data_IF_536917796961
#
_entry.id   IF_536917796961
#
_cell.length_a   1.000
_cell.length_b   1.000
_cell.length_c   1.000
_cell.angle_alpha   90.00
_cell.angle_beta   90.00
_cell.angle_gamma   90.00
#
_symmetry.space_group_name_H-M   'P 1'
#
loop_
_entity.id
_entity.type
_entity.pdbx_description
1 polymer ?
#
# COMPACT_ATOMS: atom_id res chain seq x y z
N UNK A 1 -5.00 -12.04 4.64
CA UNK A 1 -4.35 -11.60 3.65
C UNK A 1 -3.33 -11.73 2.88
N UNK A 2 -3.31 -12.75 1.64
CA UNK A 2 -1.92 -13.06 1.15
C UNK A 2 -1.69 -11.64 0.49
N UNK A 3 -0.58 -11.37 0.92
CA UNK A 3 0.15 -10.61 -0.68
C UNK A 3 0.73 -10.62 -1.71
N UNK A 4 -0.05 -10.33 -2.93
CA UNK A 4 -0.03 -10.40 -4.14
C UNK A 4 1.38 -9.67 -4.57
N UNK A 5 2.42 -10.16 -4.89
CA UNK A 5 3.58 -9.75 -5.55
C UNK A 5 3.78 -9.64 -6.91
N UNK A 6 3.92 -8.34 -7.41
CA UNK A 6 4.28 -8.11 -9.14
C UNK A 6 5.43 -8.07 -9.39
N UNK A 7 6.04 -9.07 -10.16
CA UNK A 7 7.30 -8.80 -10.68
C UNK A 7 7.17 -8.54 -11.57
N UNK A 8 8.31 -7.24 -12.79
CA UNK A 8 8.22 -6.99 -13.76
C UNK A 8 9.41 -7.76 -14.52
N UNK A 9 9.77 -8.34 -15.23
CA UNK A 9 11.29 -8.54 -15.90
C UNK A 9 11.14 -7.92 -17.44
N UNK A 10 12.06 -6.91 -17.32
CA UNK A 10 12.28 -6.03 -18.44
C UNK A 10 13.64 -6.89 -19.15
N UNK A 11 13.41 -7.77 -20.55
CA UNK A 11 14.05 -7.90 -21.18
C UNK A 11 14.29 -6.78 -22.05
N UNK A 12 15.58 -5.75 -22.00
CA UNK A 12 16.47 -5.00 -23.15
C UNK A 12 16.32 -5.45 -24.15
N UNK A 13 15.80 -5.76 -25.45
CA UNK A 13 17.06 -6.22 -26.64
C UNK A 13 16.03 -6.77 -27.41
N UNK A 14 15.17 -7.76 -27.63
CA UNK A 14 14.56 -8.38 -29.06
C UNK A 14 13.22 -8.84 -29.17
N UNK A 15 12.80 -8.65 -27.61
CA UNK A 15 11.02 -9.02 -27.65
C UNK A 15 10.79 -7.80 -26.65
N UNK A 16 10.28 -7.34 -27.24
CA UNK A 16 9.18 -6.26 -26.34
C UNK A 16 7.87 -7.14 -25.41
N UNK A 17 8.47 -8.44 -25.38
CA UNK A 17 7.45 -8.83 -24.36
C UNK A 17 7.92 -8.96 -22.67
N UNK A 18 7.04 -8.00 -22.08
CA UNK A 18 7.40 -7.69 -20.70
C UNK A 18 6.83 -9.39 -20.14
N UNK A 19 7.35 -10.00 -18.98
CA UNK A 19 6.92 -11.17 -18.80
C UNK A 19 6.82 -10.81 -17.07
N UNK A 20 5.24 -10.57 -16.72
CA UNK A 20 4.39 -10.30 -15.94
C UNK A 20 4.57 -11.85 -14.95
N UNK A 21 4.84 -11.77 -14.06
CA UNK A 21 4.72 -12.98 -12.64
C UNK A 21 4.23 -12.74 -11.72
N UNK A 22 2.95 -13.51 -11.07
CA UNK A 22 2.08 -12.69 -10.14
C UNK A 22 2.72 -13.86 -8.73
N UNK A 23 3.69 -13.54 -8.10
CA UNK A 23 3.91 -14.78 -6.89
C UNK A 23 3.04 -14.13 -5.72
N UNK A 24 2.20 -15.21 -4.90
CA UNK A 24 1.90 -15.16 -3.94
C UNK A 24 2.58 -15.32 -2.66
N UNK A 25 2.81 -14.13 -1.85
CA UNK A 25 3.30 -14.54 -0.49
C UNK A 25 2.06 -14.99 0.57
N UNK A 26 2.80 -15.55 1.77
CA UNK A 26 2.25 -16.11 2.81
C UNK A 26 1.52 -15.28 3.84
N UNK A 27 1.56 -13.97 3.37
CA UNK A 27 1.16 -12.89 4.11
C UNK A 27 2.14 -12.31 5.71
N UNK A 28 3.54 -12.58 5.57
CA UNK A 28 4.64 -12.37 6.39
C UNK A 28 4.52 -10.72 6.19
N UNK A 29 4.66 -9.69 7.33
CA UNK A 29 4.92 -8.50 7.33
C UNK A 29 6.42 -8.42 6.92
N UNK A 30 6.93 -8.82 7.38
CA UNK A 30 8.40 -8.63 7.26
C UNK A 30 9.27 -8.68 5.71
N UNK A 31 8.29 -9.41 4.63
CA UNK A 31 8.55 -9.63 3.19
C UNK A 31 7.62 -8.48 2.75
N UNK A 32 7.42 -7.55 3.32
CA UNK A 32 7.25 -5.73 2.81
C UNK A 32 8.43 -4.81 2.81
N UNK A 33 9.55 -5.85 3.16
CA UNK A 33 10.89 -5.32 3.58
C UNK A 33 11.43 -5.73 1.70
N UNK A 34 12.14 -4.71 1.03
CA UNK A 34 12.56 -4.96 0.22
C UNK A 34 14.05 -6.03 0.22
N UNK A 35 14.47 -6.33 1.14
CA UNK A 35 15.75 -7.39 0.84
C UNK A 35 14.93 -8.82 1.49
N UNK A 36 14.19 -8.37 1.86
CA UNK A 36 13.35 -9.82 2.54
C UNK A 36 12.32 -10.13 1.67
N UNK A 37 11.20 -9.07 0.70
CA UNK A 37 11.01 -9.91 -0.31
C UNK A 37 11.54 -10.60 -1.55
N UNK A 38 12.97 -10.20 -1.86
CA UNK A 38 13.99 -10.49 -2.79
C UNK A 38 14.16 -11.73 -2.47
N UNK A 39 14.64 -12.04 -1.14
CA UNK A 39 14.54 -13.26 -0.74
C UNK A 39 13.62 -14.12 -0.92
N UNK A 40 12.43 -13.94 0.03
CA UNK A 40 11.25 -14.69 -0.05
C UNK A 40 10.62 -15.13 -1.53
N UNK A 41 11.01 -14.34 -2.83
CA UNK A 41 11.19 -14.66 -4.03
C UNK A 41 12.01 -15.47 -4.90
N UNK A 42 13.66 -15.45 -4.24
CA UNK A 42 13.89 -16.97 -4.51
C UNK A 42 13.77 -17.73 -3.55
N UNK A 43 12.97 -18.26 -3.06
CA UNK A 43 13.04 -18.99 -1.91
C UNK A 43 12.99 -19.37 -1.15
N UNK A 44 13.81 -18.55 -0.23
CA UNK A 44 15.05 -18.28 0.60
C UNK A 44 13.58 -17.72 1.87
N UNK A 45 14.54 -17.88 3.18
CA UNK A 45 13.83 -17.12 4.40
C UNK A 45 13.50 -15.68 4.34
N UNK A 46 12.74 -15.10 4.05
CA UNK A 46 12.31 -13.54 3.95
C UNK A 46 13.05 -12.62 5.64
N UNK A 47 14.34 -12.71 5.36
CA UNK A 47 14.89 -12.00 6.64
C UNK A 47 15.58 -10.22 5.87
N UNK A 48 15.24 -9.64 5.97
CA UNK A 48 16.03 -8.35 6.14
C UNK A 48 17.43 -8.41 5.93
N UNK A 49 18.44 -7.86 4.87
CA UNK A 49 19.72 -7.54 5.21
C UNK A 49 20.56 -6.45 5.61
N UNK A 50 21.47 -6.33 6.38
CA UNK A 50 22.65 -4.67 5.97
C UNK A 50 22.62 -4.19 4.73
N UNK A 51 22.27 -3.50 4.61
CA UNK A 51 22.85 -2.24 3.36
C UNK A 51 24.26 -1.57 3.76
N UNK A 52 25.08 -1.40 2.39
CA UNK A 52 25.42 -1.70 1.35
C UNK A 52 25.42 -3.18 1.27
N UNK A 53 24.80 -4.22 -0.14
CA UNK A 53 24.47 -3.67 -1.36
C UNK A 53 22.63 -2.92 -1.32
N UNK A 54 22.99 -2.08 -2.26
CA UNK A 54 21.48 -1.80 -2.14
C UNK A 54 20.73 -2.79 -3.25
N UNK A 55 19.23 -2.99 -3.46
CA UNK A 55 18.25 -3.55 -4.28
C UNK A 55 18.88 -3.33 -5.76
N UNK A 56 18.88 -1.79 -6.15
CA UNK A 56 19.55 -1.50 -7.37
C UNK A 56 21.06 -1.93 -8.15
N UNK A 57 21.82 -2.04 -6.86
CA UNK A 57 23.27 -2.59 -7.43
C UNK A 57 23.41 -4.42 -7.09
N UNK A 58 22.37 -4.72 -5.95
CA UNK A 58 22.44 -6.13 -5.83
C UNK A 58 21.18 -6.77 -5.57
N UNK A 59 20.07 -6.99 -6.25
CA UNK A 59 18.62 -7.22 -5.86
C UNK A 59 18.28 -8.89 -5.84
N UNK A 60 17.21 -9.34 -6.95
CA UNK A 60 16.35 -10.44 -6.81
C UNK A 60 17.98 -11.13 -7.77
N UNK A 61 18.00 -12.03 -7.60
CA UNK A 61 18.76 -13.68 -8.22
C UNK A 61 20.62 -12.95 -8.33
N UNK A 62 21.06 -11.87 -7.24
CA UNK A 62 21.75 -10.90 -7.22
C UNK A 62 21.96 -10.11 -8.64
N UNK A 63 21.07 -9.58 -9.35
CA UNK A 63 21.51 -8.60 -10.34
C UNK A 63 20.35 -7.35 -10.04
N UNK A 64 20.79 -6.23 -10.21
CA UNK A 64 20.45 -4.79 -10.06
C UNK A 64 18.88 -5.20 -10.25
N UNK A 65 17.87 -4.59 -9.58
CA UNK A 65 16.36 -4.76 -9.54
C UNK A 65 15.72 -3.22 -8.70
N UNK A 66 15.08 -2.65 -9.62
CA UNK A 66 14.01 -1.92 -9.26
C UNK A 66 12.90 -2.61 -8.26
N UNK A 67 12.78 -1.78 -7.17
CA UNK A 67 11.66 -2.37 -6.19
C UNK A 67 10.58 -0.82 -6.36
N UNK A 68 9.40 -1.30 -6.43
CA UNK A 68 8.31 -0.03 -5.75
C UNK A 68 7.21 -0.74 -5.87
N UNK A 69 6.42 -0.18 -4.83
CA UNK A 69 4.84 -0.79 -4.39
C UNK A 69 4.05 -0.87 -5.56
N UNK A 70 3.12 -1.91 -5.44
CA UNK A 70 2.31 -2.68 -6.38
C UNK A 70 1.53 -1.84 -6.97
N UNK A 71 0.85 -0.29 -5.63
CA UNK A 71 -0.07 0.33 -6.35
C UNK A 71 0.91 1.62 -7.23
N UNK A 72 1.75 1.56 -6.60
CA UNK A 72 2.40 2.74 -7.48
C UNK A 72 2.73 2.33 -9.16
N UNK A 73 3.01 1.21 -9.49
CA UNK A 73 3.00 0.02 -10.46
C UNK A 73 1.41 0.07 -10.88
N UNK A 74 0.87 0.09 -10.89
CA UNK A 74 -0.66 -0.12 -11.05
C UNK A 74 -1.22 1.41 -11.22
N UNK A 75 -1.18 2.39 -10.83
CA UNK A 75 -1.07 3.54 -11.39
C UNK A 75 -0.35 4.23 -12.50
N UNK A 76 0.72 3.85 -13.23
CA UNK A 76 1.39 4.03 -13.39
C UNK A 76 1.13 4.01 -15.18
N UNK A 77 0.52 2.87 -15.54
CA UNK A 77 -0.17 2.37 -16.67
C UNK A 77 -1.86 3.59 -16.86
N UNK A 78 -2.15 3.76 -15.84
CA UNK A 78 -3.30 4.84 -16.17
C UNK A 78 -3.08 6.62 -15.89
N UNK A 79 -1.59 7.05 -15.78
CA UNK A 79 -1.03 8.24 -15.48
C UNK A 79 -0.65 8.41 -17.22
N UNK A 80 -0.28 7.05 -17.60
CA UNK A 80 0.14 7.38 -19.22
C UNK A 80 -0.51 7.59 -20.29
N UNK A 81 -2.08 7.09 -19.96
CA UNK A 81 -3.27 7.03 -20.71
C UNK A 81 -4.11 7.91 -20.47
N UNK A 82 -4.34 8.52 -19.36
CA UNK A 82 -4.98 9.82 -19.07
C UNK A 82 -3.88 11.34 -19.09
N UNK A 83 -2.65 11.41 -18.40
CA UNK A 83 -2.37 12.13 -18.55
C UNK A 83 -2.30 12.61 -17.04
N UNK A 84 -1.13 13.76 -16.46
CA UNK A 84 -1.15 13.88 -14.76
C UNK A 84 -1.64 14.50 -14.84
N UNK A 85 -2.96 16.04 -14.93
CA UNK A 85 -3.51 16.41 -14.96
C UNK A 85 -5.09 15.30 -14.30
N UNK A 86 -5.63 14.43 -14.73
CA UNK A 86 -5.97 12.96 -14.61
C UNK A 86 -6.17 12.87 -12.84
N UNK A 87 -4.71 12.23 -12.86
CA UNK A 87 -4.10 11.75 -11.30
C UNK A 87 -4.12 13.16 -10.77
N UNK A 88 -3.64 14.25 -10.95
CA UNK A 88 -3.88 15.42 -9.56
C UNK A 88 -5.30 15.81 -9.40
N UNK A 89 -6.05 15.45 -10.38
CA UNK A 89 -7.54 15.91 -10.42
C UNK A 89 -8.12 15.24 -9.24
N UNK A 90 -7.96 13.96 -8.40
CA UNK A 90 -8.13 13.11 -7.76
C UNK A 90 -7.58 13.32 -6.31
N UNK A 91 -8.04 13.10 -5.37
CA UNK A 91 -7.16 13.67 -3.85
C UNK A 91 -6.84 14.92 -3.37
N UNK A 92 -5.89 15.14 -3.01
CA UNK A 92 -5.68 16.18 -2.25
C UNK A 92 -4.17 17.06 -3.30
N UNK A 93 -3.65 18.27 -2.96
CA UNK A 93 -2.68 18.52 -3.76
C UNK A 93 -1.77 18.12 -3.36
N UNK A 94 -1.75 18.10 -2.10
CA UNK A 94 -0.08 17.44 -1.35
C UNK A 94 0.02 16.10 -1.51
N UNK A 95 -1.39 15.23 -1.74
CA UNK A 95 -1.54 13.82 -1.52
C UNK A 95 -2.22 13.48 -2.75
N UNK A 96 -2.56 13.70 -4.21
CA UNK A 96 -2.98 13.12 -5.14
C UNK A 96 -2.94 11.72 -5.20
N UNK A 97 -4.03 11.28 -6.14
CA UNK A 97 -4.83 9.87 -6.26
C UNK A 97 -5.91 9.82 -5.22
N UNK A 98 -5.72 8.09 -5.63
CA UNK A 98 -6.46 6.96 -4.62
C UNK A 98 -5.86 6.20 -3.77
N UNK A 99 -5.98 5.56 -2.82
CA UNK A 99 -5.50 5.05 -2.26
C UNK A 99 -6.35 3.30 -1.73
N UNK A 100 -5.53 2.60 -1.99
CA UNK A 100 -6.51 0.93 -1.36
C UNK A 100 -6.12 0.78 0.03
N UNK A 101 -7.09 0.71 1.06
CA UNK A 101 -7.26 0.02 2.15
C UNK A 101 -7.82 -1.22 2.42
N UNK A 102 -7.01 -2.34 3.34
CA UNK A 102 -7.96 -3.25 3.30
C UNK A 102 -8.59 -2.79 4.99
N UNK A 103 -10.14 -2.54 4.63
CA UNK A 103 -10.99 -2.85 6.19
C UNK A 103 -11.11 -3.70 6.60
N UNK A 104 -10.82 -3.93 7.91
CA UNK A 104 -11.16 -5.25 8.72
C UNK A 104 -11.62 -4.71 10.08
N UNK A 105 -11.73 -5.64 10.62
CA UNK A 105 -12.06 -5.68 12.89
C UNK A 105 -13.78 -5.55 12.90
N UNK A 106 -14.08 -4.73 13.60
CA UNK A 106 -15.61 -4.58 13.80
C UNK A 106 -16.41 -3.49 13.49
N UNK A 107 -16.04 -3.53 11.81
CA UNK A 107 -17.19 -2.98 10.93
C UNK A 107 -18.10 -3.69 10.41
N UNK A 108 -18.90 -3.36 10.23
CA UNK A 108 -20.17 -4.02 9.22
C UNK A 108 -19.67 -4.62 7.72
N UNK A 109 -19.23 -3.95 6.84
CA UNK A 109 -18.20 -4.31 5.78
C UNK A 109 -17.17 -4.16 6.00
N UNK A 110 -16.45 -5.70 5.84
CA UNK A 110 -14.90 -5.95 5.63
C UNK A 110 -14.62 -6.16 4.23
N UNK A 111 -13.45 -5.42 3.58
CA UNK A 111 -13.27 -6.07 2.67
C UNK A 111 -11.91 -4.85 2.13
N UNK A 112 -11.39 -4.80 0.68
CA UNK A 112 -10.61 -3.99 0.01
C UNK A 112 -11.65 -2.84 -0.53
N UNK A 113 -10.94 -1.56 -0.19
CA UNK A 113 -11.99 -0.30 -0.82
C UNK A 113 -10.97 0.45 -1.45
N UNK A 114 -11.05 1.59 -1.94
CA UNK A 114 -10.47 2.52 -2.94
C UNK A 114 -11.02 3.64 -3.12
N UNK A 115 -10.22 4.38 -2.24
CA UNK A 115 -10.80 5.75 -1.95
C UNK A 115 -9.58 7.32 -3.12
N UNK A 116 -10.28 7.90 -2.54
CA UNK A 116 -9.83 9.29 -3.09
C UNK A 116 -8.64 9.82 -1.84
N UNK A 117 -7.88 9.94 -1.67
CA UNK A 117 -6.87 10.72 -0.84
C UNK A 117 -7.66 12.24 -0.45
N UNK A 118 -7.52 11.62 0.89
CA UNK A 118 -8.27 12.92 1.65
C UNK A 118 -9.32 12.96 2.06
N UNK A 119 -9.98 11.72 1.55
CA UNK A 119 -11.55 11.29 3.01
C UNK A 119 -11.47 11.21 4.37
N UNK A 120 -12.40 11.15 4.81
CA UNK A 120 -12.18 10.99 6.28
C UNK A 120 -11.92 9.85 6.62
N UNK A 121 -11.87 9.70 8.01
CA UNK A 121 -11.43 8.36 8.87
C UNK A 121 -13.33 7.87 8.77
N UNK A 122 -14.15 9.05 9.24
CA UNK A 122 -15.70 9.34 9.52
C UNK A 122 -16.17 8.32 8.38
N UNK A 123 -15.78 8.97 6.92
CA UNK A 123 -16.47 8.30 6.00
C UNK A 123 -16.11 6.55 5.95
N UNK A 124 -15.03 6.69 5.92
CA UNK A 124 -14.35 4.86 5.37
C UNK A 124 -15.01 4.33 6.74
N UNK A 125 -15.12 4.67 7.91
CA UNK A 125 -15.70 3.57 8.82
C UNK A 125 -17.13 3.50 8.32
N UNK A 126 -17.71 4.75 8.47
CA UNK A 126 -19.51 4.92 8.93
C UNK A 126 -20.16 4.41 7.61
N UNK A 127 -19.76 4.87 6.47
CA UNK A 127 -20.20 5.45 5.13
C UNK A 127 -20.25 3.72 4.27
N UNK A 128 -19.06 3.53 4.59
CA UNK A 128 -18.02 2.44 3.29
C UNK A 128 -18.52 1.35 4.30
N UNK A 129 -17.78 1.50 5.37
CA UNK A 129 -17.52 0.40 6.49
C UNK A 129 -19.07 -0.53 7.15
N UNK A 130 -20.34 0.95 6.86
CA UNK A 130 -21.54 0.69 7.29
C UNK A 130 -21.59 0.78 8.81
N UNK A 131 -20.79 1.55 9.58
CA UNK A 131 -20.54 1.32 11.06
C UNK A 131 -20.15 0.12 11.61
N UNK A 132 -20.37 0.51 13.22
CA UNK A 132 -19.71 -0.45 13.99
C UNK A 132 -20.13 -1.90 14.26
N UNK A 133 -19.92 -2.88 13.96
CA UNK A 133 -21.08 -3.80 14.62
C UNK A 133 -22.22 -4.06 15.49
N UNK A 134 -22.75 -4.59 15.36
CA UNK A 134 -24.09 -4.73 17.01
C UNK A 134 -24.45 -3.63 17.48
N UNK A 135 -24.48 -2.14 16.35
CA UNK A 135 -24.62 -0.84 16.88
C UNK A 135 -23.94 -0.23 18.28
N UNK A 136 -22.80 -1.13 18.18
CA UNK A 136 -21.56 -0.75 19.13
C UNK A 136 -21.15 0.63 18.96
N UNK A 137 -20.77 1.44 20.03
CA UNK A 137 -19.57 2.46 19.93
C UNK A 137 -18.45 2.14 18.95
N UNK A 138 -17.94 3.30 18.19
CA UNK A 138 -16.37 3.36 17.96
C UNK A 138 -15.85 3.38 19.12
N UNK A 139 -14.48 2.61 19.36
CA UNK A 139 -13.58 3.22 20.23
C UNK A 139 -12.57 3.72 19.62
N UNK A 140 -11.50 3.05 18.57
CA UNK A 140 -10.53 3.25 18.08
C UNK A 140 -10.27 2.51 17.12
N UNK A 141 -9.25 3.12 15.93
CA UNK A 141 -9.07 2.38 14.58
C UNK A 141 -7.43 2.49 14.75
N UNK A 142 -6.92 1.56 14.37
CA UNK A 142 -5.37 1.06 13.55
C UNK A 142 -5.04 1.37 12.64
N UNK A 143 -4.51 2.65 12.02
CA UNK A 143 -4.14 2.94 11.09
C UNK A 143 -2.39 2.56 10.01
N UNK A 144 -2.05 2.12 9.26
CA UNK A 144 -0.87 2.05 9.09
C UNK A 144 -0.04 0.43 9.42
N UNK A 145 -0.69 -0.48 9.45
CA UNK A 145 -0.26 -1.85 9.81
C UNK A 145 0.45 -1.96 11.53
N UNK A 146 0.92 -2.58 11.23
CA UNK A 146 1.38 -2.83 12.75
C UNK A 146 2.32 -1.73 13.21
N UNK A 147 3.10 -0.67 12.75
CA UNK A 147 3.52 0.32 12.70
C UNK A 147 2.92 1.28 13.08
N UNK A 148 1.40 1.13 12.48
CA UNK A 148 0.79 2.59 12.97
C UNK A 148 0.23 3.02 13.96
N UNK A 149 -0.12 3.80 13.70
CA UNK A 149 -1.14 4.68 14.87
C UNK A 149 -2.37 4.26 15.32
N UNK A 150 -3.07 4.24 16.39
CA UNK A 150 -4.33 4.05 17.10
C UNK A 150 -4.91 5.88 17.12
N UNK A 151 -5.84 5.66 16.19
CA UNK A 151 -6.76 7.08 16.35
C UNK A 151 -8.13 6.95 17.20
N UNK A 152 -8.43 7.67 17.87
CA UNK A 152 -10.13 7.74 18.74
C UNK A 152 -10.69 8.54 17.74
N UNK A 153 -12.20 8.69 19.03
CA UNK A 153 -12.94 9.74 18.23
C UNK A 153 -12.76 10.75 17.93
N UNK A 154 -12.35 11.71 18.92
CA UNK A 154 -11.86 13.12 17.91
C UNK A 154 -11.13 13.64 16.95
N UNK A 155 -10.95 11.93 16.17
CA UNK A 155 -9.49 11.98 15.10
C UNK A 155 -10.69 11.62 14.20
N UNK A 156 -11.74 10.92 14.38
CA UNK A 156 -12.31 10.64 13.10
C UNK A 156 -12.36 11.95 11.65
N UNK A 157 -12.44 12.50 12.23
CA UNK A 157 -12.52 13.75 10.79
C UNK A 157 -11.27 14.33 10.21
N UNK A 158 -10.43 13.69 10.80
CA UNK A 158 -9.04 13.52 9.85
C UNK A 158 -8.80 13.09 8.61
N UNK A 159 -8.42 13.53 7.96
CA UNK A 159 -8.28 13.40 6.28
C UNK A 159 -6.93 12.35 6.32
N UNK A 160 -7.44 11.22 5.76
CA UNK A 160 -6.05 10.58 5.12
C UNK A 160 -5.38 11.07 4.20
N UNK A 161 -4.91 11.81 4.04
CA UNK A 161 -3.18 12.14 3.66
C UNK A 161 -2.60 11.90 4.50
N UNK A 162 -1.14 12.32 3.60
CA UNK A 162 0.46 11.92 4.25
C UNK A 162 0.34 12.60 5.14
N UNK A 163 0.17 14.44 5.19
CA UNK A 163 0.74 15.78 5.54
C UNK A 163 -0.42 15.79 6.88
N UNK A 164 -1.89 15.26 6.85
CA UNK A 164 -2.57 15.26 7.97
C UNK A 164 -2.08 14.39 9.06
N UNK A 165 -2.15 13.03 8.49
CA UNK A 165 -1.72 12.30 9.39
C UNK A 165 -0.50 12.35 10.22
N UNK A 166 0.61 12.77 9.36
CA UNK A 166 1.73 12.96 10.55
C UNK A 166 1.68 14.19 10.86
N UNK A 167 0.79 15.16 11.05
CA UNK A 167 0.36 15.77 12.48
C UNK A 167 -0.10 15.46 13.45
N UNK A 168 -0.40 14.40 13.53
CA UNK A 168 -1.70 13.29 14.69
C UNK A 168 -1.03 12.63 15.16
N UNK A 169 0.43 12.20 14.76
CA UNK A 169 1.09 11.50 14.88
C UNK A 169 0.93 9.87 14.51
N UNK A 170 0.26 9.83 13.43
CA UNK A 170 -0.11 8.34 12.69
C UNK A 170 0.23 8.04 11.36
N UNK A 171 0.52 7.62 10.40
CA UNK A 171 0.64 7.14 9.02
C UNK A 171 0.09 6.32 8.49
N UNK A 172 -0.19 6.56 6.90
CA UNK A 172 -0.35 5.68 6.09
C UNK A 172 0.98 4.19 5.51
N UNK A 173 0.44 3.71 5.73
CA UNK A 173 1.37 2.49 5.35
C UNK A 173 1.23 2.14 3.89
N UNK A 174 2.60 1.46 3.37
CA UNK A 174 3.29 1.23 2.17
C UNK A 174 2.06 0.34 1.46
#
# INVERSE_FOLDING_TARGET
>A
FSLRYVQFELRLLHDLLSHLHINRGAGAFVCGEGSALTASIEGKRGMPRVKPPRTVEKGLFGKPTVLNNVETYANVPMIVKHGTDWYTGIGTPESPGTKAFALTGNVNNTGLIEVPMGITLREIIFDIGGGIRDGKKFKAVQIGGPSGGCLTESQLDSKMDFDSLTKIGAMIGS
#
